data_IF_600179164805
#
_entry.id   IF_600179164805
#
_cell.length_a   1.000
_cell.length_b   1.000
_cell.length_c   1.000
_cell.angle_alpha   90.00
_cell.angle_beta   90.00
_cell.angle_gamma   90.00
#
_symmetry.space_group_name_H-M   'P 1'
#
loop_
_entity.id
_entity.type
_entity.pdbx_description
1 polymer ?
#
# COMPACT_ATOMS: atom_id res chain seq x y z
N UNK A 1 1.00 -19.73 18.89
CA UNK A 1 -0.29 -19.95 17.47
C UNK A 1 0.59 -18.70 16.57
N UNK A 2 0.81 -18.90 15.31
CA UNK A 2 0.80 -17.74 14.04
C UNK A 2 0.36 -16.68 14.57
N UNK A 3 1.20 -15.35 14.69
CA UNK A 3 0.12 -14.12 14.83
C UNK A 3 -0.47 -14.32 13.37
N UNK A 4 -2.01 -13.76 14.26
CA UNK A 4 -3.14 -13.75 12.84
C UNK A 4 -2.85 -11.90 12.35
N UNK A 5 -2.17 -11.40 11.38
CA UNK A 5 -2.67 -10.06 10.88
C UNK A 5 -3.59 -9.74 9.87
N UNK A 6 -4.03 -8.97 10.29
CA UNK A 6 -5.38 -8.35 9.17
C UNK A 6 -5.00 -6.68 8.69
N UNK A 7 -4.77 -6.67 7.06
CA UNK A 7 -4.21 -5.38 7.35
C UNK A 7 -6.06 -4.78 6.03
N UNK A 8 -6.53 -4.11 6.43
CA UNK A 8 -7.42 -2.92 5.30
C UNK A 8 -6.67 -1.93 4.94
N UNK A 9 -6.70 -1.71 3.89
CA UNK A 9 -6.71 -0.81 2.77
C UNK A 9 -7.74 0.52 2.85
N UNK A 10 -7.63 0.83 3.29
CA UNK A 10 -8.90 1.86 3.22
C UNK A 10 -9.27 3.12 1.63
N UNK A 11 -7.82 3.58 1.83
CA UNK A 11 -7.63 4.40 0.99
C UNK A 11 -5.93 4.39 0.27
N UNK A 12 -5.62 4.26 -0.80
CA UNK A 12 -4.13 4.07 -1.63
C UNK A 12 -4.17 5.39 -2.90
N UNK A 13 -3.33 5.97 -3.22
CA UNK A 13 -3.10 6.65 -4.06
C UNK A 13 -1.61 6.56 -4.97
N UNK A 14 -1.42 6.70 -5.97
CA UNK A 14 0.23 6.62 -6.51
C UNK A 14 0.28 7.15 -7.54
N UNK A 15 1.07 8.03 -7.97
CA UNK A 15 1.47 9.04 -8.99
C UNK A 15 2.68 9.68 -8.62
N UNK A 16 2.22 11.18 -9.21
CA UNK A 16 3.06 12.47 -9.11
C UNK A 16 1.67 13.97 -9.09
N UNK A 17 2.26 14.77 -8.32
CA UNK A 17 1.60 15.89 -8.10
C UNK A 17 0.92 15.99 -9.70
N UNK A 18 -0.85 16.22 -9.66
CA UNK A 18 -1.42 16.30 -11.05
C UNK A 18 -1.66 14.93 -11.86
N UNK A 19 -1.12 13.83 -11.50
CA UNK A 19 -1.24 12.95 -12.04
C UNK A 19 -1.07 11.65 -11.07
N UNK A 20 -2.04 11.52 -10.53
CA UNK A 20 -2.19 10.27 -9.64
C UNK A 20 -3.74 9.42 -9.84
N UNK A 21 -3.52 8.07 -9.35
CA UNK A 21 -4.48 7.06 -9.67
C UNK A 21 -5.04 6.55 -8.20
N UNK A 22 -6.31 6.22 -8.02
CA UNK A 22 -6.41 5.06 -6.95
C UNK A 22 -6.10 4.37 -7.24
N UNK A 23 -5.20 3.67 -6.76
CA UNK A 23 -5.10 1.84 -5.94
C UNK A 23 -5.65 1.55 -5.34
N UNK A 24 -6.25 2.06 -4.61
CA UNK A 24 -6.91 1.32 -3.15
C UNK A 24 -7.40 -0.26 -3.47
N UNK A 25 -8.12 -0.53 -4.28
CA UNK A 25 -8.44 -2.04 -4.42
C UNK A 25 -7.14 -2.94 -5.06
N UNK A 26 -5.85 -2.12 -5.95
CA UNK A 26 -4.79 -3.30 -6.47
C UNK A 26 -4.07 -2.82 -5.14
N UNK A 27 -3.61 -2.23 -4.74
CA UNK A 27 -2.78 -2.41 -3.46
C UNK A 27 -3.23 -3.40 -2.04
N UNK A 28 -5.02 -3.45 -2.02
CA UNK A 28 -5.12 -4.38 -0.98
C UNK A 28 -5.03 -6.04 -1.71
N UNK A 29 -4.99 -6.31 -2.84
CA UNK A 29 -4.83 -7.37 -3.72
C UNK A 29 -3.20 -7.84 -3.74
N UNK A 30 -2.57 -6.54 -4.07
CA UNK A 30 -1.22 -6.84 -3.93
C UNK A 30 -0.50 -7.31 -2.93
N UNK A 31 -0.72 -7.27 -1.76
CA UNK A 31 -0.60 -7.57 -0.03
C UNK A 31 0.27 -9.18 -0.54
N UNK A 32 1.19 -9.20 0.42
CA UNK A 32 2.04 -10.60 0.37
C UNK A 32 2.23 -10.80 1.86
N UNK A 33 1.39 -11.60 2.50
CA UNK A 33 1.30 -11.24 4.19
C UNK A 33 0.68 -10.00 4.86
N UNK A 34 2.01 -9.26 5.17
CA UNK A 34 2.12 -7.56 5.69
C UNK A 34 3.01 -7.14 4.89
N UNK A 35 3.43 -7.61 3.96
CA UNK A 35 4.33 -6.30 3.04
C UNK A 35 3.63 -5.89 1.98
N UNK A 36 3.85 -4.62 1.43
CA UNK A 36 3.33 -4.35 0.07
C UNK A 36 4.54 -3.62 -0.78
N UNK A 37 4.75 -4.72 -2.09
CA UNK A 37 5.45 -3.59 -2.93
C UNK A 37 5.71 -2.82 -4.14
N UNK A 38 5.62 -1.40 -3.80
CA UNK A 38 5.16 -0.54 -4.69
C UNK A 38 5.96 -0.59 -5.77
N UNK A 39 5.07 -1.13 -7.02
CA UNK A 39 5.56 -0.70 -8.42
C UNK A 39 4.22 -0.94 -9.09
N UNK A 40 4.20 -0.01 -10.45
CA UNK A 40 3.33 -0.35 -11.76
C UNK A 40 2.87 -1.96 -11.97
N UNK A 41 3.94 -2.43 -11.98
CA UNK A 41 4.17 -4.13 -12.16
C UNK A 41 3.02 -4.84 -11.09
N UNK A 42 3.50 -4.21 -9.54
CA UNK A 42 3.11 -5.58 -8.45
C UNK A 42 1.47 -5.16 -8.33
N UNK A 43 1.07 -3.30 -8.77
CA UNK A 43 0.04 -3.05 -8.99
C UNK A 43 -1.04 -3.67 -9.73
N UNK A 44 -0.26 -3.71 -10.83
CA UNK A 44 -1.23 -4.65 -12.43
C UNK A 44 -1.78 -3.25 -12.53
N UNK A 45 -0.76 -1.86 -12.89
CA UNK A 45 -1.50 -0.51 -13.34
C UNK A 45 -0.26 -0.11 -14.35
N UNK A 46 -1.37 0.64 -15.48
CA UNK A 46 -0.27 1.20 -16.07
C UNK A 46 0.42 2.48 -15.45
N UNK A 47 1.53 2.68 -16.00
CA UNK A 47 2.76 3.81 -15.13
C UNK A 47 1.88 6.23 -15.24
N UNK A 48 1.41 6.20 -14.62
CA UNK A 48 0.51 7.38 -14.76
C UNK A 48 1.33 8.16 -14.92
N UNK A 49 2.57 8.41 -14.68
CA UNK A 49 3.91 9.18 -15.04
C UNK A 49 5.05 8.51 -15.29
N UNK A 50 5.10 8.45 -16.89
CA UNK A 50 6.58 7.42 -17.24
C UNK A 50 7.83 8.75 -17.14
N UNK A 51 8.94 8.07 -16.77
CA UNK A 51 10.23 9.02 -16.49
C UNK A 51 10.32 9.53 -15.16
N UNK A 52 8.96 9.72 -14.51
CA UNK A 52 9.41 10.01 -12.87
C UNK A 52 9.22 9.82 -11.95
N UNK A 53 10.01 9.75 -11.15
CA UNK A 53 9.97 9.68 -9.94
C UNK A 53 8.15 9.78 -8.84
N UNK A 54 7.30 8.59 -8.82
CA UNK A 54 6.38 8.16 -7.98
C UNK A 54 6.41 8.36 -6.67
N UNK A 55 5.26 8.60 -5.89
CA UNK A 55 5.08 8.12 -4.78
C UNK A 55 3.55 7.28 -4.53
N UNK A 56 3.36 6.70 -3.37
CA UNK A 56 2.64 5.57 -3.11
C UNK A 56 2.22 6.73 -1.61
N UNK A 57 0.94 6.61 -1.31
CA UNK A 57 0.15 7.21 -0.60
C UNK A 57 -0.40 6.16 -0.32
N UNK A 58 -0.72 5.57 1.70
CA UNK A 58 -1.47 4.25 1.87
C UNK A 58 -2.03 5.27 3.51
N UNK A 59 -3.48 4.91 3.15
CA UNK A 59 -4.36 4.82 4.82
C UNK A 59 -4.48 3.44 4.62
N UNK A 60 -4.45 2.56 5.77
CA UNK A 60 -5.01 1.24 6.67
C UNK A 60 -5.46 0.67 7.81
N UNK A 61 -6.01 0.25 8.12
CA UNK A 61 -6.68 -0.39 9.34
C UNK A 61 -5.88 -1.95 9.44
N UNK A 62 -4.80 -1.68 10.90
CA UNK A 62 -4.57 -3.02 10.74
C UNK A 62 -4.94 -3.79 12.02
N UNK A 63 -5.31 -4.77 11.82
CA UNK A 63 -5.37 -5.87 13.52
C UNK A 63 -4.42 -6.72 13.62
N UNK A 64 -3.57 -7.19 15.11
CA UNK A 64 -3.05 -7.96 14.96
C UNK A 64 -3.63 -8.53 16.53
N UNK A 65 -3.30 -10.36 15.64
CA UNK A 65 -4.29 -10.72 16.66
C UNK A 65 -5.95 -10.14 17.28
N UNK A 66 -6.20 -10.21 18.53
CA UNK A 66 -7.42 -9.92 19.16
C UNK A 66 -7.15 -8.71 19.88
N UNK A 67 -6.28 -7.74 19.16
CA UNK A 67 -6.29 -6.45 19.67
C UNK A 67 -7.37 -5.60 18.58
N UNK A 68 -7.37 -4.24 19.63
CA UNK A 68 -8.17 -2.92 18.75
C UNK A 68 -7.18 -3.29 17.13
N UNK A 69 -7.98 -2.63 16.20
CA UNK A 69 -7.78 -2.50 14.92
C UNK A 69 -6.98 -1.00 14.92
N UNK A 70 -5.89 -0.24 14.84
CA UNK A 70 -5.15 0.86 14.85
C UNK A 70 -5.20 1.17 13.64
N UNK A 71 -4.74 2.90 13.32
CA UNK A 71 -4.53 3.54 11.94
C UNK A 71 -3.37 3.16 11.72
N UNK A 72 -2.94 2.94 10.27
CA UNK A 72 -1.56 3.27 9.76
C UNK A 72 -1.77 4.12 8.25
N UNK A 73 -0.72 5.26 8.58
CA UNK A 73 -0.66 6.33 7.00
C UNK A 73 0.53 5.70 7.24
N UNK A 74 1.31 5.78 5.68
CA UNK A 74 2.44 5.57 4.81
C UNK A 74 2.32 6.51 3.83
N UNK A 75 3.71 6.90 3.52
CA UNK A 75 4.03 7.77 2.30
C UNK A 75 5.19 7.34 1.94
N UNK A 76 5.32 6.67 0.49
CA UNK A 76 6.29 5.69 -0.16
C UNK A 76 6.67 6.11 -1.34
N UNK A 77 8.17 6.03 -2.19
CA UNK A 77 8.68 5.80 -3.18
C UNK A 77 7.98 4.63 -4.15
N UNK A 78 8.02 4.90 -5.29
CA UNK A 78 8.41 3.81 -6.26
C UNK A 78 9.39 2.63 -6.28
N UNK A 79 8.98 1.32 -6.18
CA UNK A 79 10.20 0.23 -5.72
C UNK A 79 10.56 0.10 -4.10
N UNK A 80 9.37 0.84 -3.85
CA UNK A 80 9.86 0.57 -1.52
C UNK A 80 8.70 -0.95 -1.59
N UNK A 81 9.23 -1.36 -0.69
CA UNK A 81 8.16 -2.61 0.02
C UNK A 81 7.97 -1.81 1.62
N UNK A 82 6.72 -2.14 1.69
CA UNK A 82 6.07 -1.32 2.85
C UNK A 82 5.97 -2.69 3.84
N UNK A 83 6.73 -2.75 5.11
CA UNK A 83 6.32 -3.57 6.36
C UNK A 83 5.20 -2.99 6.85
N UNK A 84 3.98 -3.53 7.16
CA UNK A 84 2.65 -3.41 7.60
C UNK A 84 3.05 -3.64 9.34
N UNK A 85 3.83 -4.23 9.56
CA UNK A 85 4.15 -5.36 11.18
C UNK A 85 5.26 -4.74 11.82
N UNK A 86 5.88 -3.64 11.46
CA UNK A 86 7.22 -3.63 12.24
C UNK A 86 7.81 -4.24 13.62
#
# INVERSE_FOLDING_TARGET
MPTQINIKIEHALFGIQGKTIDVTAAAQEALEGDDLTISVKRLGIEDPAPGETKFFAVSAKIKIDDNDPYDFHYIGKDYETIDFVV
#
